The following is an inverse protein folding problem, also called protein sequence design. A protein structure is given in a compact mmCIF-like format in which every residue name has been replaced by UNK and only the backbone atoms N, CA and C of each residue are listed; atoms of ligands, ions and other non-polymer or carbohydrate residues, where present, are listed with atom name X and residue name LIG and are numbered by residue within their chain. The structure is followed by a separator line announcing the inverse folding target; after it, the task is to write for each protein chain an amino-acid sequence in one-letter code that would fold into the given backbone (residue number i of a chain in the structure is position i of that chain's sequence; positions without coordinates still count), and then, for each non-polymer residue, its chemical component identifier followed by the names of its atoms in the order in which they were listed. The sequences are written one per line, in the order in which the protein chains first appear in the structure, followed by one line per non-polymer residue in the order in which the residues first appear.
data_IF_403858927381
#
_entry.id   IF_403858927381
#
_cell.length_a   1.000
_cell.length_b   1.000
_cell.length_c   1.000
_cell.angle_alpha   90.00
_cell.angle_beta   90.00
_cell.angle_gamma   90.00
#
_symmetry.space_group_name_H-M   'P 1'
#
loop_
_entity.id
_entity.type
_entity.pdbx_description
1 polymer ?
#
# COMPACT_ATOMS: atom_id res chain seq x y z
N UNK A 1 -7.32 1.16 27.30
CA UNK A 1 -7.12 0.99 25.90
C UNK A 1 -8.29 -0.37 25.34
N UNK A 2 -9.41 -0.27 24.31
CA UNK A 2 -10.14 -1.49 23.69
C UNK A 2 -9.46 -2.18 23.17
N UNK A 3 -8.95 -3.35 23.51
CA UNK A 3 -8.24 -4.31 22.78
C UNK A 3 -9.37 -5.15 21.14
N UNK A 4 -10.13 -4.53 20.61
CA UNK A 4 -10.80 -4.85 19.68
C UNK A 4 -10.68 -3.96 19.15
N UNK A 5 -10.10 -2.19 19.69
CA UNK A 5 -9.86 -1.11 18.56
C UNK A 5 -8.31 -1.33 18.25
N UNK A 6 -7.40 -1.46 19.21
CA UNK A 6 -5.94 -2.04 19.09
C UNK A 6 -5.70 -3.31 18.14
N UNK A 7 -5.92 -4.07 18.20
CA UNK A 7 -5.67 -5.30 17.38
C UNK A 7 -6.58 -4.61 15.70
N UNK A 8 -7.48 -3.68 15.47
CA UNK A 8 -7.84 -3.21 14.24
C UNK A 8 -7.20 -2.07 13.57
N UNK A 9 -6.57 -1.60 14.04
CA UNK A 9 -5.44 -0.85 14.07
C UNK A 9 -3.99 -1.48 13.22
N UNK A 10 -3.81 -2.53 14.46
CA UNK A 10 -2.79 -3.03 14.56
C UNK A 10 -2.60 -3.99 12.71
N UNK A 11 -3.95 -4.66 13.06
CA UNK A 11 -4.24 -5.32 11.75
C UNK A 11 -4.41 -4.19 10.07
N UNK A 12 -4.99 -3.11 10.33
CA UNK A 12 -5.27 -2.15 9.28
C UNK A 12 -3.20 -1.83 8.86
N UNK A 13 -2.61 -1.64 9.79
CA UNK A 13 -1.30 -1.49 9.48
C UNK A 13 -0.54 -2.12 8.64
N UNK A 14 -0.94 -3.52 9.23
CA UNK A 14 -0.15 -4.48 8.67
C UNK A 14 -0.49 -4.75 7.00
N UNK A 15 -1.70 -4.81 6.77
CA UNK A 15 -2.48 -4.87 5.53
C UNK A 15 -1.76 -3.54 4.53
N UNK A 16 -1.56 -2.22 5.32
CA UNK A 16 -1.10 -1.15 4.63
C UNK A 16 0.81 -1.34 4.31
N UNK A 17 1.52 -1.98 4.99
CA UNK A 17 2.58 -1.98 5.17
C UNK A 17 2.79 -3.40 4.28
N UNK A 18 2.16 -4.31 4.48
CA UNK A 18 2.12 -5.52 2.57
C UNK A 18 2.07 -4.83 1.65
N UNK A 19 0.68 -3.60 1.84
CA UNK A 19 0.14 -3.18 0.34
C UNK A 19 1.44 -2.49 -0.51
N UNK A 20 2.11 -1.62 0.38
CA UNK A 20 3.29 -0.89 0.16
C UNK A 20 4.25 -1.92 -0.71
N UNK A 21 4.52 -2.48 0.17
CA UNK A 21 6.03 -3.86 0.41
C UNK A 21 5.34 -4.16 -1.28
N UNK A 22 4.32 -4.69 -1.75
CA UNK A 22 3.54 -5.33 -2.63
C UNK A 22 3.84 -3.89 -3.96
N UNK A 23 3.53 -3.06 -4.17
CA UNK A 23 4.25 -2.38 -4.84
C UNK A 23 5.51 -1.73 -5.42
N UNK A 24 5.90 -1.60 -4.00
CA UNK A 24 7.61 -1.08 -4.40
C UNK A 24 8.25 -2.03 -4.79
N UNK A 25 8.07 -3.45 -4.71
CA UNK A 25 8.62 -4.52 -5.43
C UNK A 25 7.94 -4.81 -6.57
N UNK A 26 6.42 -4.41 -6.81
CA UNK A 26 6.15 -4.47 -8.85
C UNK A 26 6.26 -3.46 -9.09
N UNK A 27 6.64 -1.96 -8.50
CA UNK A 27 7.57 -1.00 -9.45
C UNK A 27 8.91 -0.57 -9.37
N UNK A 28 9.47 -1.48 -8.65
CA UNK A 28 11.15 -2.05 -9.18
C UNK A 28 10.96 -3.16 -9.79
N UNK A 29 10.28 -3.51 -10.25
CA UNK A 29 10.49 -4.55 -11.34
C UNK A 29 10.06 -4.05 -12.61
N UNK A 30 8.68 -3.48 -12.65
CA UNK A 30 7.99 -2.34 -13.76
C UNK A 30 9.25 -1.41 -14.60
N UNK A 31 9.91 -0.81 -13.58
CA UNK A 31 11.01 0.19 -13.91
C UNK A 31 12.39 -0.63 -14.62
N UNK A 32 12.61 -2.01 -14.16
CA UNK A 32 13.76 -2.51 -14.50
C UNK A 32 13.38 -3.18 -15.79
N UNK A 33 12.45 -3.75 -16.34
CA UNK A 33 12.15 -4.38 -17.20
C UNK A 33 10.94 -3.17 -18.42
N UNK A 34 10.59 -2.30 -18.07
CA UNK A 34 9.81 -1.34 -19.16
C UNK A 34 10.60 -0.30 -19.11
N UNK A 35 11.20 0.49 -17.83
CA UNK A 35 11.60 1.72 -18.04
C UNK A 35 13.09 2.46 -17.86
N UNK A 36 14.10 1.09 -18.25
CA UNK A 36 15.54 1.40 -18.19
C UNK A 36 15.65 1.58 -17.08
N UNK A 37 15.29 1.14 -15.60
CA UNK A 37 15.86 1.91 -14.45
C UNK A 37 15.50 3.12 -14.30
N UNK A 38 14.93 4.00 -14.81
CA UNK A 38 14.84 5.65 -14.54
C UNK A 38 14.04 5.70 -13.26
N UNK A 39 13.64 4.69 -12.50
CA UNK A 39 12.76 4.68 -11.08
C UNK A 39 11.66 5.69 -10.67
N UNK A 40 10.84 5.74 -12.09
CA UNK A 40 9.67 6.65 -11.51
C UNK A 40 8.33 5.80 -11.35
N UNK A 41 8.36 4.34 -11.67
CA UNK A 41 7.13 3.73 -11.43
C UNK A 41 7.61 2.86 -9.60
N UNK A 42 8.68 2.78 -9.51
CA UNK A 42 9.50 2.21 -7.97
C UNK A 42 8.78 3.63 -7.04
N UNK A 43 8.64 4.40 -7.41
CA UNK A 43 8.40 5.70 -6.46
C UNK A 43 7.06 5.57 -6.75
N UNK A 44 6.20 6.31 -7.53
CA UNK A 44 4.58 6.37 -8.22
C UNK A 44 3.94 5.30 -7.66
N UNK A 45 4.10 3.88 -7.73
CA UNK A 45 3.22 3.08 -7.48
C UNK A 45 2.94 2.64 -6.22
N UNK A 46 3.88 3.12 -5.34
CA UNK A 46 3.33 2.84 -3.37
C UNK A 46 2.35 4.32 -2.99
N UNK A 47 2.89 5.14 -3.69
CA UNK A 47 1.57 6.10 -3.73
C UNK A 47 0.33 6.13 -4.58
N UNK A 48 0.46 5.23 -5.10
CA UNK A 48 -0.81 4.62 -5.70
C UNK A 48 -1.37 3.36 -4.91
N UNK A 49 -0.85 2.83 -4.10
CA UNK A 49 -1.16 1.48 -3.56
C UNK A 49 -1.29 1.97 -1.95
N UNK A 50 -0.69 3.51 -1.75
CA UNK A 50 -1.27 4.30 -0.67
C UNK A 50 -2.68 4.25 -0.24
N UNK A 51 -3.00 5.08 -2.01
CA UNK A 51 -4.08 5.94 -1.88
C UNK A 51 -5.63 4.55 -1.88
N UNK A 52 -5.60 3.79 -2.53
CA UNK A 52 -6.13 2.13 -2.78
C UNK A 52 -6.46 2.19 -1.63
N UNK A 53 -5.19 1.72 -0.48
CA UNK A 53 -5.46 0.86 1.01
C UNK A 53 -6.22 2.28 1.28
N UNK A 54 -6.20 3.13 1.44
CA UNK A 54 -7.44 4.27 2.74
C UNK A 54 -8.28 4.29 1.83
N UNK A 55 -8.75 4.34 0.40
CA UNK A 55 -10.04 4.33 -0.28
C UNK A 55 -11.13 2.66 0.30
N UNK A 56 -9.91 2.06 0.34
CA UNK A 56 -10.39 0.43 1.38
C UNK A 56 -11.10 0.77 2.42
N UNK A 57 -9.84 1.29 3.24
CA UNK A 57 -10.57 1.29 4.71
C UNK A 57 -11.87 2.67 4.39
N UNK A 58 -12.11 3.28 4.13
CA UNK A 58 -12.90 4.20 4.29
C UNK A 58 -13.81 3.81 3.54
N UNK A 59 -14.33 2.99 2.49
CA UNK A 59 -15.21 2.27 2.22
C UNK A 59 -15.78 1.24 3.07
N UNK A 60 -14.99 0.61 3.66
CA UNK A 60 -15.46 -0.49 4.56
C UNK A 60 -15.78 -0.02 6.04
N UNK A 61 -15.31 1.01 6.73
CA UNK A 61 -16.15 1.80 8.03
C UNK A 61 -17.15 2.79 7.32
N UNK A 62 -17.21 3.41 6.17
CA UNK A 62 -18.79 3.91 5.84
C UNK A 62 -19.82 3.28 5.56
N UNK A 63 -19.28 1.50 5.79
CA UNK A 63 -20.53 0.52 5.34
C UNK A 63 -21.03 0.58 7.11
#
# INVERSE_FOLDING_TARGET
MNKKKYYKYLNLSFQFFFTILFFVVSGYLADKYILKKIGILTLTFPIIGFLISLYLIYKKESR
#
